data_IF_487777672379
#
_entry.id   IF_487777672379
#
_cell.length_a   1.000
_cell.length_b   1.000
_cell.length_c   1.000
_cell.angle_alpha   90.00
_cell.angle_beta   90.00
_cell.angle_gamma   90.00
#
_symmetry.space_group_name_H-M   'P 1'
#
loop_
_entity.id
_entity.type
_entity.pdbx_description
1 polymer ?
#
# COMPACT_ATOMS: atom_id res chain seq x y z
N UNK A 1 1.97 -13.09 -16.26
CA UNK A 1 3.27 -13.68 -15.25
C UNK A 1 4.34 -13.87 -17.02
N UNK A 2 5.28 -13.73 -16.47
CA UNK A 2 6.47 -14.23 -17.73
C UNK A 2 6.85 -15.71 -17.43
N UNK A 3 5.81 -16.79 -17.79
CA UNK A 3 6.25 -18.08 -17.77
C UNK A 3 7.72 -18.82 -17.55
N UNK A 4 8.45 -18.10 -18.56
CA UNK A 4 9.77 -18.65 -18.65
C UNK A 4 10.69 -17.85 -17.97
N UNK A 5 10.33 -16.99 -17.11
CA UNK A 5 11.20 -16.25 -16.00
C UNK A 5 12.08 -15.32 -16.74
N UNK A 6 11.78 -14.77 -17.92
CA UNK A 6 12.34 -13.86 -18.95
C UNK A 6 12.51 -12.29 -18.15
N UNK A 7 10.82 -12.05 -17.25
CA UNK A 7 11.18 -10.81 -16.96
C UNK A 7 10.90 -11.08 -15.40
N UNK A 8 12.10 -9.87 -14.28
CA UNK A 8 12.17 -9.90 -13.35
C UNK A 8 11.17 -8.80 -12.62
N UNK A 9 10.52 -8.55 -11.64
CA UNK A 9 9.70 -7.97 -10.85
C UNK A 9 10.39 -7.55 -9.89
N UNK A 10 10.91 -6.09 -9.89
CA UNK A 10 11.89 -5.69 -8.26
C UNK A 10 10.99 -4.73 -7.46
N UNK A 11 9.64 -4.43 -6.98
CA UNK A 11 8.95 -3.44 -6.56
C UNK A 11 9.73 -2.32 -5.66
N UNK A 12 9.59 -1.28 -6.13
CA UNK A 12 10.60 0.13 -5.19
C UNK A 12 10.24 0.22 -3.71
N UNK A 13 8.88 -0.45 -3.14
CA UNK A 13 8.37 -0.18 -2.02
C UNK A 13 8.63 -1.84 -1.18
N UNK A 14 8.89 -2.13 -0.18
CA UNK A 14 8.26 -3.38 0.35
C UNK A 14 7.49 -2.58 1.88
N UNK A 15 6.54 -3.34 2.07
CA UNK A 15 5.76 -3.51 3.15
C UNK A 15 4.46 -3.58 3.58
N UNK A 16 3.49 -3.86 4.32
CA UNK A 16 2.54 -4.20 4.90
C UNK A 16 1.37 -3.24 4.45
N UNK A 17 0.16 -3.72 4.64
CA UNK A 17 -1.86 -3.27 4.15
C UNK A 17 -1.88 -3.75 5.66
N UNK A 18 -2.94 -2.97 6.68
CA UNK A 18 -3.86 -3.52 7.27
C UNK A 18 -5.06 -3.11 7.14
N UNK A 19 -5.90 -3.92 7.13
CA UNK A 19 -7.48 -3.65 6.66
C UNK A 19 -7.94 -4.07 7.93
N UNK A 20 -9.28 -2.88 8.39
CA UNK A 20 -9.53 -3.15 9.29
C UNK A 20 -11.23 -3.28 8.67
N UNK A 21 -11.50 -4.14 8.91
CA UNK A 21 -12.84 -4.26 7.95
C UNK A 21 -14.46 -4.19 8.87
N UNK A 22 -14.09 -3.98 10.41
CA UNK A 22 -15.34 -3.13 10.97
C UNK A 22 -15.25 -1.70 10.92
N UNK A 23 -14.26 -1.13 10.09
CA UNK A 23 -14.68 0.24 9.70
C UNK A 23 -15.10 0.03 7.96
N UNK A 24 -14.73 -0.77 7.38
CA UNK A 24 -15.30 -0.71 6.23
C UNK A 24 -16.60 -1.22 5.43
N UNK A 25 -17.41 0.58 5.08
CA UNK A 25 -18.77 0.05 4.45
C UNK A 25 -18.59 -1.23 3.64
N UNK A 26 -19.70 -2.38 3.76
CA UNK A 26 -20.09 -3.30 3.07
C UNK A 26 -20.61 -3.23 1.29
N UNK A 27 -20.97 -1.76 1.35
CA UNK A 27 -20.79 -1.39 -0.20
C UNK A 27 -19.99 -0.25 -0.92
N UNK A 28 -18.76 -0.09 0.27
CA UNK A 28 -17.71 0.58 -0.58
C UNK A 28 -17.14 0.00 -1.43
N UNK A 29 -16.73 0.23 -2.43
CA UNK A 29 -15.61 -0.11 -3.80
C UNK A 29 -14.01 1.09 -4.33
N UNK A 30 -13.96 2.29 -3.49
CA UNK A 30 -12.95 3.17 -3.73
C UNK A 30 -11.93 2.43 -4.17
N UNK A 31 -11.68 1.73 -2.80
CA UNK A 31 -10.09 0.97 -2.78
C UNK A 31 -9.33 -0.09 -3.62
N UNK A 32 -10.88 -0.82 -4.40
CA UNK A 32 -10.70 -1.55 -5.44
C UNK A 32 -10.44 -0.17 -6.69
N UNK A 33 -11.42 0.15 -7.21
CA UNK A 33 -11.60 1.49 -8.24
C UNK A 33 -10.11 2.41 -8.10
N UNK A 34 -9.50 2.46 -7.10
CA UNK A 34 -8.32 3.25 -7.38
C UNK A 34 -6.96 2.26 -7.65
N UNK A 35 -7.11 1.10 -7.57
CA UNK A 35 -6.30 0.29 -7.32
C UNK A 35 -5.41 0.36 -8.75
N UNK A 36 -4.24 0.45 -8.94
CA UNK A 36 -3.46 0.45 -10.44
C UNK A 36 -3.14 -0.93 -10.54
N UNK A 37 -2.78 -1.68 -9.65
CA UNK A 37 -2.56 -3.44 -10.17
C UNK A 37 -3.48 -4.01 -9.88
N UNK A 38 -4.93 -3.87 -9.40
CA UNK A 38 -6.12 -4.69 -8.77
C UNK A 38 -5.57 -6.05 -8.25
N UNK A 39 -4.94 -5.14 -7.13
CA UNK A 39 -4.85 -6.43 -6.22
C UNK A 39 -5.83 -6.68 -5.15
N UNK A 40 -6.82 -5.66 -4.90
CA UNK A 40 -7.71 -5.59 -3.81
C UNK A 40 -9.24 -6.06 -4.50
N UNK A 41 -9.92 -7.05 -3.70
CA UNK A 41 -11.07 -7.74 -4.15
C UNK A 41 -12.07 -7.78 -2.47
N UNK A 42 -13.06 -8.23 -3.25
CA UNK A 42 -13.93 -8.17 -2.37
C UNK A 42 -14.84 -9.32 -2.51
N UNK A 43 -15.21 -9.89 -1.30
CA UNK A 43 -15.99 -11.53 -0.87
C UNK A 43 -16.63 -10.89 -0.20
N UNK A 44 -18.06 -10.59 -0.26
CA UNK A 44 -19.04 -10.54 0.64
C UNK A 44 -19.06 -8.92 1.21
N UNK A 45 -18.87 -8.69 2.60
CA UNK A 45 -18.38 -7.35 3.21
C UNK A 45 -16.88 -7.08 3.80
N UNK A 46 -16.10 -8.18 3.09
CA UNK A 46 -15.06 -7.98 3.43
C UNK A 46 -14.00 -8.20 2.54
N UNK A 47 -12.90 -7.28 2.39
CA UNK A 47 -12.28 -6.78 1.63
C UNK A 47 -10.74 -7.45 1.57
N UNK A 48 -10.16 -7.86 0.48
CA UNK A 48 -8.94 -8.60 0.52
C UNK A 48 -7.63 -8.37 -0.41
N UNK A 49 -6.46 -8.57 -0.11
CA UNK A 49 -5.41 -7.97 -0.52
C UNK A 49 -4.76 -9.31 -1.33
N UNK A 50 -4.11 -9.28 -2.43
CA UNK A 50 -3.52 -10.13 -3.15
C UNK A 50 -1.73 -9.36 -2.72
N UNK A 51 -1.33 -9.45 -1.45
CA UNK A 51 -0.13 -9.11 -0.98
C UNK A 51 0.73 -9.35 -2.25
N UNK A 52 1.37 -10.27 -3.19
CA UNK A 52 2.21 -10.77 -4.15
C UNK A 52 2.24 -9.39 -5.40
N UNK A 53 1.09 -8.80 -5.58
CA UNK A 53 0.82 -7.76 -6.37
C UNK A 53 0.69 -5.90 -5.61
N UNK A 54 0.55 -6.14 -4.54
CA UNK A 54 0.71 -4.77 -3.91
C UNK A 54 2.11 -3.97 -4.85
N UNK A 55 2.10 -3.01 -5.04
CA UNK A 55 2.76 -2.16 -5.29
C UNK A 55 3.04 -1.16 -4.04
N UNK A 56 2.60 -1.02 -2.85
CA UNK A 56 2.66 -0.67 -1.47
C UNK A 56 2.41 1.08 -1.80
N UNK A 57 1.52 1.54 -3.14
CA UNK A 57 1.70 3.11 -3.61
C UNK A 57 0.82 3.90 -2.30
N UNK A 58 -0.06 3.33 -1.63
CA UNK A 58 -0.86 4.12 -0.76
C UNK A 58 -1.79 4.56 -1.58
N UNK A 59 -2.53 4.95 -2.89
CA UNK A 59 -4.20 4.87 -3.53
C UNK A 59 -4.84 4.77 -2.32
N UNK A 60 -4.82 3.35 -2.38
CA UNK A 60 -5.68 2.70 -1.28
C UNK A 60 -6.36 3.60 0.29
N UNK A 61 -5.50 4.13 0.28
CA UNK A 61 -5.27 4.81 2.01
C UNK A 61 -5.57 6.54 1.56
N UNK A 62 -5.36 7.01 0.54
CA UNK A 62 -5.95 8.10 0.09
C UNK A 62 -6.93 8.16 -0.47
N UNK A 63 -7.92 7.40 -0.29
CA UNK A 63 -9.28 7.12 -0.55
C UNK A 63 -10.28 6.61 0.14
N UNK A 64 -9.87 6.27 1.18
CA UNK A 64 -10.27 6.01 1.88
C UNK A 64 -10.92 6.73 3.38
N UNK A 65 -12.06 7.12 3.42
CA UNK A 65 -12.54 8.01 4.39
C UNK A 65 -13.12 7.53 5.59
N UNK A 66 -12.88 6.26 5.90
CA UNK A 66 -13.33 5.65 7.68
C UNK A 66 -12.53 4.84 7.82
N UNK A 67 -11.21 5.35 7.15
CA UNK A 67 -9.32 5.18 7.68
C UNK A 67 -9.15 3.48 8.18
N UNK A 68 -9.98 2.87 7.68
CA UNK A 68 -9.78 1.52 7.24
C UNK A 68 -8.73 0.84 6.60
N UNK A 69 -8.13 1.32 6.66
CA UNK A 69 -6.51 0.93 5.75
C UNK A 69 -5.53 1.54 6.50
N UNK A 70 -4.63 0.94 6.87
CA UNK A 70 -2.98 1.29 7.23
C UNK A 70 -1.80 0.66 6.33
N UNK A 71 -1.18 2.13 5.56
CA UNK A 71 0.19 1.86 5.01
C UNK A 71 1.19 1.38 5.90
N UNK A 72 1.93 0.70 5.94
CA UNK A 72 3.63 0.80 6.49
C UNK A 72 4.11 0.21 5.46
N UNK A 73 5.80 0.90 5.32
CA UNK A 73 6.54 0.59 4.37
C UNK A 73 7.98 0.53 5.14
N UNK A 74 8.76 -0.67 5.18
CA UNK A 74 9.89 -1.21 6.06
C UNK A 74 11.33 -0.79 4.79
N UNK A 75 10.78 -0.85 3.64
CA UNK A 75 12.07 -0.87 2.81
C UNK A 75 11.78 0.03 1.52
N UNK A 76 12.73 1.02 0.70
CA UNK A 76 12.34 1.57 -0.44
C UNK A 76 13.92 1.34 -1.26
N UNK A 77 13.34 0.45 -2.50
CA UNK A 77 14.79 0.58 -3.03
C UNK A 77 14.91 1.58 -3.83
N UNK A 78 16.28 2.39 -4.05
CA UNK A 78 16.76 3.50 -4.60
C UNK A 78 18.14 3.27 -5.06
N UNK A 79 18.71 4.10 -5.77
CA UNK A 79 20.30 3.98 -6.44
C UNK A 79 20.88 4.61 -4.91
N UNK A 80 22.25 3.87 -4.74
CA UNK A 80 23.21 4.62 -3.86
C UNK A 80 23.69 5.32 -4.66
N UNK A 81 24.06 6.08 -3.73
CA UNK A 81 24.75 7.75 -3.94
C UNK A 81 24.85 9.24 -3.14
N UNK A 82 25.63 10.09 -3.30
CA UNK A 82 25.76 11.43 -2.88
C UNK A 82 24.90 12.05 -2.64
N UNK A 83 23.20 11.74 -2.26
CA UNK A 83 22.12 13.07 -2.02
C UNK A 83 22.30 14.09 -0.94
N UNK A 84 21.62 15.09 -1.53
CA UNK A 84 21.03 16.03 -0.26
C UNK A 84 20.75 15.63 1.07
N UNK A 85 21.20 16.00 2.00
CA UNK A 85 20.01 15.52 3.28
C UNK A 85 18.53 15.53 2.76
N UNK A 86 18.05 16.78 2.63
CA UNK A 86 16.48 16.94 1.99
C UNK A 86 16.11 15.39 1.23
N UNK A 87 16.89 14.74 0.64
CA UNK A 87 16.60 13.31 -0.12
C UNK A 87 16.41 12.57 1.02
N UNK A 88 17.02 12.10 1.65
CA UNK A 88 17.25 11.21 2.76
C UNK A 88 16.16 11.02 3.56
N UNK A 89 15.50 12.67 4.27
CA UNK A 89 14.91 13.32 5.01
C UNK A 89 13.46 12.93 4.29
N UNK A 90 13.20 13.01 3.12
CA UNK A 90 12.32 12.38 1.76
C UNK A 90 11.96 11.09 1.95
N UNK A 91 13.19 10.06 2.01
CA UNK A 91 12.93 9.10 1.68
C UNK A 91 12.71 8.29 3.24
N UNK A 92 12.92 8.86 4.07
CA UNK A 92 12.33 8.33 5.64
C UNK A 92 11.13 8.42 6.08
N UNK A 93 10.42 9.83 5.32
CA UNK A 93 9.40 10.64 5.59
C UNK A 93 8.55 8.89 4.86
N UNK A 94 8.61 8.84 3.44
CA UNK A 94 7.75 7.62 3.15
C UNK A 94 7.59 6.59 3.42
N UNK A 95 8.53 5.94 4.41
CA UNK A 95 8.51 5.30 5.16
C UNK A 95 7.41 5.32 6.86
N UNK A 96 7.01 6.44 6.91
CA UNK A 96 6.00 6.59 8.33
C UNK A 96 4.86 5.74 7.79
N UNK A 97 3.70 5.40 8.58
CA UNK A 97 2.93 4.76 8.18
C UNK A 97 1.88 5.57 8.13
N UNK A 98 1.01 5.05 7.43
CA UNK A 98 -0.22 6.42 6.29
C UNK A 98 -1.56 5.43 7.33
N UNK A 99 -2.60 6.13 6.99
CA UNK A 99 -3.41 6.13 7.52
C UNK A 99 -3.50 5.56 8.99
N UNK A 100 -4.90 6.08 9.89
CA UNK A 100 -5.28 6.46 11.19
C UNK A 100 -5.69 5.10 11.87
N UNK A 101 -5.52 4.08 11.32
CA UNK A 101 -5.95 2.83 12.17
C UNK A 101 -5.46 2.60 13.70
N UNK A 102 -4.68 3.63 14.25
CA UNK A 102 -3.88 3.42 15.72
C UNK A 102 -4.61 4.76 16.34
N UNK A 103 -5.24 5.58 15.71
CA UNK A 103 -5.39 6.69 16.12
C UNK A 103 -6.92 6.82 16.81
N UNK A 104 -7.40 5.96 16.91
CA UNK A 104 -8.86 5.07 17.57
C UNK A 104 -8.36 4.53 19.14
N UNK A 105 -8.34 5.09 19.95
CA UNK A 105 -8.11 5.25 21.71
C UNK A 105 -8.42 5.91 22.18
#
# INVERSE_FOLDING_TARGET
YCEYGAIKIEPVFEGKITLDDSRCPSDCMKCIDVCPVSCIERDGERVFLKYDKCAFCGACVNVCDQDAILLERFNIRSEEGDFCELWEKARENLKKPRGNLYQSS
#
